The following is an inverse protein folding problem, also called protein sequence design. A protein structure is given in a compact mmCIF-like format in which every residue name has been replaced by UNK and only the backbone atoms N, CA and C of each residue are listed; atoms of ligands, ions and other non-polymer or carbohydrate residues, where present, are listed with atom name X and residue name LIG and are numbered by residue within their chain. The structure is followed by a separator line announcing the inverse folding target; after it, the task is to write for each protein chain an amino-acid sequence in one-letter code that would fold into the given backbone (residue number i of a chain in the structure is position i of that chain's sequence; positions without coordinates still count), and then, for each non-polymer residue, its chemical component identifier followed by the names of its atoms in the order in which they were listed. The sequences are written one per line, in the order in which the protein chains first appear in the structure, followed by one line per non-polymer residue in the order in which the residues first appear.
data_IF_894447439502
#
_entry.id   IF_894447439502
#
_cell.length_a   1.000
_cell.length_b   1.000
_cell.length_c   1.000
_cell.angle_alpha   90.00
_cell.angle_beta   90.00
_cell.angle_gamma   90.00
#
_symmetry.space_group_name_H-M   'P 1'
#
loop_
_entity.id
_entity.type
_entity.pdbx_description
1 polymer ?
#
# COMPACT_ATOMS: atom_id res chain seq x y z
N UNK A 1 -16.40 -7.01 30.12
CA UNK A 1 -16.31 -7.59 31.08
C UNK A 1 -16.02 -9.09 31.13
N UNK A 2 -14.73 -9.02 32.15
CA UNK A 2 -14.73 -10.49 32.24
C UNK A 2 -13.12 -10.64 33.32
N UNK A 3 -12.23 -9.66 32.32
CA UNK A 3 -10.90 -10.15 32.91
C UNK A 3 -10.38 -8.40 33.03
N UNK A 4 -11.10 -7.29 32.41
CA UNK A 4 -10.43 -5.63 32.33
C UNK A 4 -12.16 -5.02 31.61
N UNK A 5 -12.56 -3.87 31.99
CA UNK A 5 -13.36 -2.72 31.67
C UNK A 5 -12.64 -1.34 31.25
N UNK A 6 -13.61 -0.28 31.18
CA UNK A 6 -13.07 0.80 31.23
C UNK A 6 -12.70 1.40 32.63
N UNK A 7 -11.20 2.24 32.74
CA UNK A 7 -10.90 3.00 31.78
C UNK A 7 -9.49 1.72 31.52
N UNK A 8 -9.21 1.47 30.11
CA UNK A 8 -8.30 0.89 29.72
C UNK A 8 -6.46 1.74 30.29
N UNK A 9 -6.42 1.37 30.87
CA UNK A 9 -5.07 2.25 31.29
C UNK A 9 -3.83 2.30 30.29
N UNK A 10 -3.38 0.63 29.99
CA UNK A 10 -2.62 0.40 29.22
C UNK A 10 -2.59 1.02 27.56
N UNK A 11 -4.14 0.96 27.38
CA UNK A 11 -4.80 1.62 26.17
C UNK A 11 -4.32 3.54 26.06
N UNK A 12 -4.39 3.65 27.11
CA UNK A 12 -4.53 5.01 27.18
C UNK A 12 -2.81 5.84 27.04
N UNK A 13 -1.92 4.90 28.23
CA UNK A 13 -0.66 4.76 27.95
C UNK A 13 -0.06 4.57 26.86
N UNK A 14 -0.38 3.64 25.74
CA UNK A 14 -0.04 3.27 24.50
C UNK A 14 -0.42 4.47 23.58
N UNK A 15 -1.50 5.32 23.72
CA UNK A 15 -1.71 6.70 22.99
C UNK A 15 -1.14 7.33 23.16
N UNK A 16 -1.23 8.07 24.72
CA UNK A 16 0.34 8.90 24.61
C UNK A 16 1.51 8.70 24.12
N UNK A 17 2.14 7.88 24.24
CA UNK A 17 3.44 7.14 23.67
C UNK A 17 3.08 7.92 22.09
N UNK A 18 2.38 7.04 21.98
CA UNK A 18 2.22 7.47 20.03
C UNK A 18 2.10 8.81 19.79
N UNK A 19 1.08 9.48 20.98
CA UNK A 19 1.15 11.43 20.30
C UNK A 19 2.37 11.74 20.50
N UNK A 20 3.18 11.32 21.60
CA UNK A 20 4.49 12.09 21.90
C UNK A 20 5.33 11.72 20.84
N UNK A 21 5.55 10.48 20.33
CA UNK A 21 6.09 10.43 18.96
C UNK A 21 5.98 11.27 18.17
N UNK A 22 4.81 11.21 17.58
CA UNK A 22 3.86 12.05 16.86
C UNK A 22 4.51 13.51 16.65
N UNK A 23 4.84 14.41 18.27
CA UNK A 23 5.12 15.40 18.37
C UNK A 23 6.89 15.61 17.72
N UNK A 24 7.71 14.35 17.73
CA UNK A 24 8.86 14.75 17.91
C UNK A 24 9.08 15.64 16.21
N UNK A 25 10.31 16.11 15.84
CA UNK A 25 11.35 16.15 14.39
C UNK A 25 11.40 15.12 13.29
N UNK A 26 11.69 13.74 13.99
CA UNK A 26 11.69 13.00 13.21
C UNK A 26 10.72 12.20 12.78
N UNK A 27 9.69 12.47 13.44
CA UNK A 27 7.66 11.79 12.91
C UNK A 27 7.48 13.25 11.51
N UNK A 28 8.26 14.32 11.42
CA UNK A 28 7.70 15.26 10.26
C UNK A 28 8.52 14.97 9.14
N UNK A 29 9.68 14.21 9.62
CA UNK A 29 10.65 13.79 8.52
C UNK A 29 9.85 12.69 7.71
N UNK A 30 9.60 11.65 8.58
CA UNK A 30 8.88 10.41 8.18
C UNK A 30 7.48 10.59 7.26
N UNK A 31 6.72 11.35 7.90
CA UNK A 31 5.97 12.16 7.17
C UNK A 31 5.80 12.28 6.28
N UNK A 32 6.97 13.21 5.65
CA UNK A 32 7.11 14.27 4.51
C UNK A 32 7.84 12.60 3.84
N UNK A 33 8.44 12.04 3.85
CA UNK A 33 8.96 10.69 3.09
C UNK A 33 7.62 10.17 2.83
N UNK A 34 6.88 9.40 3.61
CA UNK A 34 5.53 9.05 2.96
C UNK A 34 5.23 9.61 2.07
N UNK A 35 4.74 10.76 1.81
CA UNK A 35 3.95 11.78 0.73
C UNK A 35 5.45 11.90 -0.57
N UNK A 36 6.60 12.12 -0.31
CA UNK A 36 7.36 11.31 -1.22
C UNK A 36 7.56 10.44 -2.17
N UNK A 37 7.29 9.18 -1.21
CA UNK A 37 7.54 8.06 -1.79
C UNK A 37 5.79 7.40 -2.41
N UNK A 38 4.50 8.38 -1.69
CA UNK A 38 3.58 7.97 -2.07
C UNK A 38 3.12 8.63 -4.19
N UNK A 39 4.11 9.89 -4.16
CA UNK A 39 4.24 10.66 -5.70
C UNK A 39 4.84 9.49 -6.50
N UNK A 40 6.20 9.06 -5.76
CA UNK A 40 7.09 8.46 -6.51
C UNK A 40 6.41 6.76 -7.24
N UNK A 41 5.30 6.46 -6.15
CA UNK A 41 5.08 5.24 -6.28
C UNK A 41 3.86 5.70 -7.55
N UNK A 42 2.69 6.67 -7.32
CA UNK A 42 1.77 6.94 -8.14
C UNK A 42 2.52 7.70 -9.94
N UNK A 43 3.26 8.17 -9.70
CA UNK A 43 4.58 8.31 -11.27
C UNK A 43 4.44 6.77 -11.60
N UNK A 44 5.44 5.76 -10.97
CA UNK A 44 5.42 4.93 -11.12
C UNK A 44 4.12 3.93 -11.93
N UNK A 45 3.29 3.61 -10.85
CA UNK A 45 1.85 3.18 -11.77
C UNK A 45 1.48 3.83 -12.61
N UNK A 46 1.45 4.82 -13.07
CA UNK A 46 0.82 5.78 -14.53
C UNK A 46 1.54 5.47 -15.38
N UNK A 47 3.13 4.99 -15.17
CA UNK A 47 4.06 4.47 -16.08
C UNK A 47 3.52 3.26 -16.94
N UNK A 48 3.60 2.32 -15.77
CA UNK A 48 2.99 1.08 -16.08
C UNK A 48 2.00 0.88 -17.27
N UNK A 49 0.93 2.28 -17.24
CA UNK A 49 -0.43 1.83 -17.19
C UNK A 49 -2.07 2.14 -16.59
N UNK A 50 -1.20 2.31 -15.26
CA UNK A 50 -2.36 2.07 -14.59
C UNK A 50 -3.11 3.77 -14.43
N UNK A 51 -4.51 3.76 -14.12
CA UNK A 51 -5.25 4.79 -13.97
C UNK A 51 -5.43 5.06 -12.62
N UNK A 52 -4.62 6.54 -11.92
CA UNK A 52 -5.03 6.97 -10.65
C UNK A 52 -6.60 8.02 -10.94
N UNK A 53 -7.30 7.47 -10.09
CA UNK A 53 -8.96 8.21 -9.95
C UNK A 53 -8.30 9.92 -9.87
N UNK A 54 -7.72 10.25 -9.18
CA UNK A 54 -7.45 11.77 -9.06
C UNK A 54 -6.40 12.36 -9.75
N UNK A 55 -5.53 11.21 -10.65
CA UNK A 55 -4.62 11.63 -11.50
C UNK A 55 -3.03 11.77 -10.81
N UNK A 56 -3.17 11.40 -9.47
CA UNK A 56 -1.54 11.17 -8.65
C UNK A 56 -1.96 10.90 -7.20
N UNK A 57 -1.38 11.91 -6.19
CA UNK A 57 -1.76 12.22 -5.03
C UNK A 57 -1.13 12.78 -4.32
N UNK A 58 -1.00 13.77 -3.31
CA UNK A 58 -0.30 14.80 -2.50
C UNK A 58 -0.25 14.34 -0.83
N UNK A 59 -1.00 13.21 -0.41
CA UNK A 59 -0.79 12.32 0.43
C UNK A 59 -0.55 11.13 0.98
N UNK A 60 -0.83 10.10 1.39
CA UNK A 60 -0.36 8.49 2.09
C UNK A 60 -0.72 7.42 0.90
N UNK A 61 -1.74 7.65 0.14
CA UNK A 61 -2.62 6.82 -0.54
C UNK A 61 -2.91 7.20 -1.92
N UNK A 62 -3.58 6.43 -2.54
CA UNK A 62 -3.89 6.34 -4.23
C UNK A 62 -5.37 5.35 -4.57
N UNK A 63 -6.20 5.57 -5.08
CA UNK A 63 -6.98 4.92 -5.28
C UNK A 63 -6.81 4.42 -7.54
N UNK A 64 -6.67 3.03 -7.42
CA UNK A 64 -6.38 2.82 -9.04
C UNK A 64 -7.76 2.51 -9.48
N UNK A 65 -8.15 2.75 -10.56
CA UNK A 65 -9.33 3.07 -11.57
C UNK A 65 -9.24 1.33 -12.14
N UNK A 66 -9.33 0.17 -12.25
CA UNK A 66 -9.24 -1.04 -13.00
C UNK A 66 -10.63 -1.16 -14.03
N UNK A 67 -11.53 -0.14 -14.07
CA UNK A 67 -12.77 -0.54 -15.06
C UNK A 67 -12.20 -0.57 -16.78
N UNK A 68 -10.97 -0.09 -16.99
CA UNK A 68 -10.07 0.06 -18.54
C UNK A 68 -9.59 -1.73 -18.17
N UNK A 69 -9.18 -2.64 -17.21
CA UNK A 69 -8.45 -3.59 -17.31
C UNK A 69 -9.40 -5.00 -17.18
N UNK A 70 -9.03 -5.95 -17.42
CA UNK A 70 -9.66 -7.10 -17.56
C UNK A 70 -9.08 -7.50 -16.17
N UNK A 71 -9.76 -7.26 -15.06
CA UNK A 71 -9.06 -7.76 -13.43
C UNK A 71 -10.42 -6.60 -12.65
N UNK A 72 -10.65 -7.58 -11.32
CA UNK A 72 -11.28 -6.77 -10.44
C UNK A 72 -10.96 -6.53 -9.09
N UNK A 73 -10.95 -5.80 -8.25
CA UNK A 73 -10.20 -4.48 -7.56
C UNK A 73 -10.12 -6.20 -6.28
N UNK A 74 -11.04 -7.14 -5.81
CA UNK A 74 -10.57 -8.69 -5.72
C UNK A 74 -9.83 -9.23 -6.17
N UNK A 75 -9.34 -9.38 -7.40
CA UNK A 75 -8.97 -10.51 -8.05
C UNK A 75 -7.11 -9.74 -7.59
N UNK A 76 -6.93 -8.55 -7.79
CA UNK A 76 -5.90 -8.13 -8.05
C UNK A 76 -5.14 -8.25 -6.30
N UNK A 77 -6.11 -8.27 -5.48
CA UNK A 77 -5.82 -7.85 -4.21
C UNK A 77 -5.80 -9.35 -3.85
N UNK A 78 -6.43 -10.35 -3.90
CA UNK A 78 -5.81 -11.93 -4.31
C UNK A 78 -4.47 -12.29 -5.07
N UNK A 79 -4.75 -11.88 -5.86
CA UNK A 79 -3.32 -12.35 -6.72
C UNK A 79 -1.88 -11.66 -5.67
N UNK A 80 -2.00 -10.15 -5.35
CA UNK A 80 -1.48 -9.35 -4.68
C UNK A 80 -0.89 -10.00 -3.40
N UNK A 81 -1.75 -10.60 -2.11
CA UNK A 81 -1.47 -11.40 -1.22
C UNK A 81 -0.83 -12.70 -0.85
N UNK A 82 -1.03 -13.04 -3.05
CA UNK A 82 -0.29 -14.78 -2.83
C UNK A 82 1.21 -14.24 -3.03
N UNK A 83 1.24 -13.03 -3.58
CA UNK A 83 3.27 -12.56 -3.75
C UNK A 83 3.39 -11.68 -2.79
N UNK A 84 2.75 -11.70 -1.49
CA UNK A 84 3.44 -10.63 -0.36
C UNK A 84 3.26 -9.18 -0.34
N UNK A 85 2.01 -9.04 -1.43
CA UNK A 85 1.93 -7.27 -1.53
C UNK A 85 0.71 -7.19 -0.74
N UNK A 86 0.56 -6.94 -0.04
CA UNK A 86 -0.48 -6.17 0.85
C UNK A 86 -1.48 -4.42 0.03
N UNK A 87 -1.85 -5.06 -0.38
CA UNK A 87 -3.01 -4.12 -1.03
C UNK A 87 -4.59 -4.08 -0.43
N UNK A 88 -5.77 -3.39 -0.76
CA UNK A 88 -7.13 -3.79 -0.49
C UNK A 88 -7.78 -3.17 -1.52
N UNK A 89 -8.51 -3.90 -2.06
CA UNK A 89 -10.07 -3.82 -3.49
C UNK A 89 -10.67 -2.75 -2.40
N UNK A 90 -11.04 -1.59 -3.40
CA UNK A 90 -11.88 -0.71 -3.05
C UNK A 90 -12.91 -0.21 -4.31
N UNK A 91 -13.95 0.56 -3.38
CA UNK A 91 -15.10 0.59 -4.94
C UNK A 91 -14.72 2.03 -5.14
N UNK A 92 -14.89 2.67 -6.24
CA UNK A 92 -14.83 3.68 -7.20
C UNK A 92 -15.96 4.08 -7.59
N UNK A 93 -16.10 5.88 -7.46
CA UNK A 93 -16.74 6.67 -7.65
C UNK A 93 -17.94 5.94 -8.75
N UNK A 94 -19.06 6.11 -8.49
CA UNK A 94 -20.08 4.74 -9.83
C UNK A 94 -19.50 3.95 -10.06
N UNK A 95 -19.26 2.73 -8.99
CA UNK A 95 -18.49 1.76 -9.55
C UNK A 95 -19.86 0.75 -10.16
N UNK A 96 -19.66 0.25 -11.10
CA UNK A 96 -20.47 -0.75 -11.61
C UNK A 96 -20.29 -1.95 -10.92
N UNK A 97 -19.17 -3.00 -10.00
CA UNK A 97 -19.25 -3.97 -9.49
C UNK A 97 -19.97 -3.77 -7.88
N UNK A 98 -20.25 -4.71 -7.44
CA UNK A 98 -20.85 -4.71 -6.21
C UNK A 98 -19.29 -4.44 -4.71
N UNK A 99 -19.94 -3.90 -3.74
CA UNK A 99 -18.68 -3.57 -3.00
C UNK A 99 -17.90 -4.70 -2.48
N UNK A 100 -18.71 -5.85 -2.56
CA UNK A 100 -17.68 -7.71 -2.48
C UNK A 100 -16.36 -7.46 -3.47
N UNK A 101 -16.68 -6.91 -4.81
CA UNK A 101 -15.53 -7.58 -5.75
C UNK A 101 -15.17 -6.40 -6.30
N UNK A 102 -15.62 -4.76 -6.15
CA UNK A 102 -15.21 -3.64 -6.13
C UNK A 102 -14.28 -3.22 -8.01
N UNK A 103 -14.58 -2.07 -8.65
CA UNK A 103 -13.24 -1.95 -9.74
C UNK A 103 -12.09 -1.35 -9.66
N UNK A 104 -11.83 -1.00 -8.16
CA UNK A 104 -10.51 -0.17 -7.89
C UNK A 104 -10.00 -1.18 -6.65
N UNK A 105 -8.58 -0.55 -6.44
CA UNK A 105 -7.54 -1.14 -5.48
C UNK A 105 -7.02 0.36 -4.36
N UNK A 106 -6.93 0.25 -3.63
CA UNK A 106 -6.61 1.66 -2.54
C UNK A 106 -4.66 1.42 -2.10
N UNK A 107 -4.23 1.76 -2.71
CA UNK A 107 -2.64 1.24 -2.62
C UNK A 107 -1.96 2.84 -1.31
N UNK A 108 -1.30 2.36 -0.40
CA UNK A 108 -0.71 3.74 0.87
C UNK A 108 0.83 3.49 0.75
N UNK A 109 1.81 4.10 1.52
CA UNK A 109 3.11 4.08 1.23
C UNK A 109 3.92 4.13 2.90
N UNK A 110 2.71 4.45 4.28
CA UNK A 110 3.57 3.94 5.11
C UNK A 110 4.01 3.28 5.80
N UNK A 111 3.16 2.19 5.19
CA UNK A 111 4.53 0.98 5.91
C UNK A 111 5.47 0.45 5.08
N UNK A 112 5.51 0.73 3.78
CA UNK A 112 6.91 0.83 3.17
C UNK A 112 8.05 1.62 3.69
N UNK A 113 7.57 3.09 3.86
CA UNK A 113 8.06 3.78 4.54
C UNK A 113 8.89 3.54 5.49
N UNK A 114 8.05 3.02 6.49
CA UNK A 114 8.42 2.19 7.87
C UNK A 114 9.41 1.44 7.67
N UNK A 115 9.22 0.84 6.73
CA UNK A 115 10.43 -0.47 6.48
C UNK A 115 12.24 0.18 6.29
N UNK A 116 11.98 1.90 6.00
CA UNK A 116 12.73 2.22 5.15
C UNK A 116 13.08 2.28 3.70
N UNK A 117 12.19 1.69 2.95
CA UNK A 117 12.16 2.30 1.49
C UNK A 117 11.81 3.57 1.08
N UNK A 118 12.22 4.17 0.06
CA UNK A 118 12.74 4.93 -0.77
C UNK A 118 11.37 5.25 -2.15
N UNK A 119 12.00 6.16 -2.87
CA UNK A 119 11.09 7.02 -3.81
C UNK A 119 12.22 5.84 -5.05
N UNK A 120 13.17 5.18 -4.90
CA UNK A 120 13.85 4.66 -5.69
C UNK A 120 13.20 2.98 -6.01
N UNK A 121 12.99 3.20 -4.77
CA UNK A 121 12.64 1.38 -4.66
C UNK A 121 10.67 1.18 -5.41
N UNK A 122 10.15 2.45 -5.08
CA UNK A 122 8.87 2.41 -6.43
C UNK A 122 8.75 2.34 -7.42
N UNK A 123 9.44 2.41 -8.47
CA UNK A 123 9.00 1.64 -9.64
C UNK A 123 9.06 -0.10 -9.44
N UNK A 124 10.05 -0.49 -8.87
CA UNK A 124 9.72 -2.52 -8.49
C UNK A 124 8.41 -2.40 -8.27
N UNK A 125 7.73 -1.89 -7.31
CA UNK A 125 6.87 -2.17 -6.60
C UNK A 125 5.72 -2.02 -7.41
N UNK A 126 5.41 -0.72 -8.10
CA UNK A 126 4.90 -0.40 -9.62
C UNK A 126 4.51 -1.84 -10.30
N UNK A 127 5.82 -2.13 -11.53
CA UNK A 127 6.14 -3.54 -11.65
C UNK A 127 6.15 -4.58 -11.34
N UNK A 128 5.67 -4.83 -9.99
CA UNK A 128 5.35 -5.97 -9.55
C UNK A 128 3.82 -5.89 -9.47
N UNK A 129 3.34 -4.96 -8.73
CA UNK A 129 1.81 -4.83 -9.03
C UNK A 129 1.24 -4.87 -10.34
N UNK A 130 1.61 -4.51 -11.22
CA UNK A 130 1.42 -4.14 -13.09
C UNK A 130 1.69 -5.89 -13.41
N UNK A 131 2.46 -6.43 -12.79
CA UNK A 131 2.87 -7.68 -13.74
C UNK A 131 1.62 -8.97 -12.48
N UNK A 132 1.05 -8.49 -11.52
CA UNK A 132 0.21 -9.00 -10.65
C UNK A 132 -0.99 -8.98 -11.62
N UNK A 133 -1.65 -7.55 -12.42
CA UNK A 133 -2.97 -7.67 -12.99
C UNK A 133 -2.59 -7.95 -13.99
N UNK A 134 -1.55 -8.12 -14.88
CA UNK A 134 -1.62 -8.47 -15.98
C UNK A 134 -1.22 -9.63 -16.74
N UNK A 135 0.05 -10.61 -15.96
CA UNK A 135 0.69 -11.83 -16.36
C UNK A 135 1.12 -12.29 -15.23
N UNK A 136 -0.18 -12.74 -13.97
CA UNK A 136 0.31 -13.59 -12.95
C UNK A 136 0.76 -14.89 -13.02
N UNK A 137 0.30 -15.16 -13.98
CA UNK A 137 0.55 -17.04 -13.71
C UNK A 137 1.75 -17.15 -14.72
N UNK A 138 2.32 -16.09 -15.70
CA UNK A 138 3.85 -16.17 -15.93
C UNK A 138 4.76 -15.99 -14.92
N UNK A 139 4.12 -14.80 -14.03
CA UNK A 139 5.08 -13.88 -13.30
C UNK A 139 5.35 -14.14 -11.76
N UNK A 140 4.36 -14.47 -11.35
CA UNK A 140 3.78 -15.06 -9.63
C UNK A 140 5.68 -15.19 -9.07
N UNK A 141 6.46 -16.25 -9.52
CA UNK A 141 7.68 -16.65 -9.19
C UNK A 141 8.65 -15.31 -8.86
N UNK A 142 8.90 -14.90 -10.04
CA UNK A 142 9.46 -13.50 -9.92
C UNK A 142 9.32 -12.54 -9.04
N UNK A 143 7.45 -12.12 -9.16
CA UNK A 143 6.99 -11.14 -7.85
C UNK A 143 7.80 -11.81 -6.82
N UNK A 144 7.33 -12.88 -6.11
CA UNK A 144 7.83 -13.29 -5.20
C UNK A 144 9.16 -12.81 -4.99
N UNK A 145 10.17 -13.51 -5.65
CA UNK A 145 11.50 -13.32 -5.38
C UNK A 145 11.72 -11.79 -5.69
N UNK A 146 11.14 -10.42 -6.03
CA UNK A 146 11.75 -9.40 -5.74
C UNK A 146 10.85 -8.80 -4.82
N UNK A 147 10.02 -9.29 -4.49
CA UNK A 147 9.32 -8.93 -2.92
C UNK A 147 10.21 -9.00 -2.10
N UNK A 148 10.66 -10.07 -1.64
CA UNK A 148 11.65 -11.01 -1.06
C UNK A 148 13.09 -10.03 -1.15
N UNK A 149 13.55 -10.05 -2.19
CA UNK A 149 14.88 -9.01 -1.97
C UNK A 149 14.73 -7.25 -1.41
N UNK A 150 13.33 -6.84 -1.95
CA UNK A 150 12.94 -5.89 -0.98
C UNK A 150 12.85 -6.01 0.08
N UNK A 151 12.37 -7.11 0.92
CA UNK A 151 11.94 -6.98 2.04
C UNK A 151 13.24 -7.57 2.79
N UNK A 152 14.54 -8.08 2.70
CA UNK A 152 15.73 -8.81 2.80
C UNK A 152 16.35 -6.94 3.15
N UNK A 153 16.54 -6.75 1.87
CA UNK A 153 17.24 -4.90 1.93
C UNK A 153 16.61 -4.45 3.13
N UNK A 154 15.23 -4.24 3.19
CA UNK A 154 15.04 -3.47 4.22
C UNK A 154 14.35 -4.00 5.61
N UNK A 155 14.72 -5.11 6.88
CA UNK A 155 14.26 -5.98 7.17
C UNK A 155 13.41 -5.08 8.40
N UNK A 156 12.59 -5.79 8.71
CA UNK A 156 11.80 -4.88 10.22
C UNK A 156 12.10 -5.27 11.62
N UNK A 157 13.17 -5.82 11.95
CA UNK A 157 14.15 -6.24 12.62
C UNK A 157 15.07 -6.87 12.66
N UNK A 158 16.05 -6.53 13.42
CA UNK A 158 17.44 -6.79 13.35
C UNK A 158 17.83 -7.82 14.36
#
# INVERSE_FOLDING_TARGET
PGTQGGPLEHVIAAKAVCLGEALKPEFKEYAHQVVLNAKALADALQKQGFKILTGGTDNHLMLLDLRGMDISGKELQNRCDEVFITLNKNTVPNDPRSPFVTSGVRIGTPAVTTRGLKEEDMPKIAECIWLAATDFENKKEYIKAEVTKLCDKYPLYE
#
